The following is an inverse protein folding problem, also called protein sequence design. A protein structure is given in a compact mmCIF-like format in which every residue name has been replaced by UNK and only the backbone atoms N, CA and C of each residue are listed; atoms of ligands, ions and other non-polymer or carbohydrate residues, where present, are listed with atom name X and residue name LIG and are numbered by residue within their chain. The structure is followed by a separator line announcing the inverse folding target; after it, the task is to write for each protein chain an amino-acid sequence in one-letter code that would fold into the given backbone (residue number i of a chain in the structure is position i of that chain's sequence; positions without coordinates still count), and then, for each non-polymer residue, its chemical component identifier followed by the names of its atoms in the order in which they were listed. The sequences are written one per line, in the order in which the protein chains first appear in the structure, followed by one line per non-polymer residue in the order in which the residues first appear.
data_IF_513914669662
#
_entry.id   IF_513914669662
#
_cell.length_a   1.000
_cell.length_b   1.000
_cell.length_c   1.000
_cell.angle_alpha   90.00
_cell.angle_beta   90.00
_cell.angle_gamma   90.00
#
_symmetry.space_group_name_H-M   'P 1'
#
loop_
_entity.id
_entity.type
_entity.pdbx_description
1 polymer ?
#
# COMPACT_ATOMS: atom_id res chain seq x y z
N UNK A 1 6.40 28.83 14.08
CA UNK A 1 5.97 27.42 13.66
C UNK A 1 4.21 27.75 14.27
N UNK A 2 3.63 27.66 13.24
CA UNK A 2 2.00 28.92 13.67
C UNK A 2 0.72 27.47 14.42
N UNK A 3 1.44 26.04 14.03
CA UNK A 3 0.56 24.86 14.09
C UNK A 3 1.91 24.05 15.16
N UNK A 4 1.08 23.37 16.25
CA UNK A 4 2.15 22.33 16.87
C UNK A 4 2.47 20.97 16.06
N UNK A 5 3.56 20.96 16.26
CA UNK A 5 4.39 19.67 15.98
C UNK A 5 2.96 18.48 16.56
N UNK A 6 2.55 18.39 17.58
CA UNK A 6 1.71 17.73 18.04
C UNK A 6 0.32 17.28 17.48
N UNK A 7 -0.33 18.43 17.32
CA UNK A 7 -1.58 18.46 15.85
C UNK A 7 -1.28 17.80 15.10
N UNK A 8 -0.27 18.04 14.27
CA UNK A 8 0.38 17.53 12.52
C UNK A 8 0.52 15.46 13.09
N UNK A 9 1.43 15.31 13.85
CA UNK A 9 1.40 14.13 14.28
C UNK A 9 0.23 13.20 14.77
N UNK A 10 -0.45 13.98 15.43
CA UNK A 10 -1.85 13.48 15.78
C UNK A 10 -2.67 13.03 14.13
N UNK A 11 -2.66 14.56 13.84
CA UNK A 11 -3.64 13.83 11.99
C UNK A 11 -2.98 12.82 11.35
N UNK A 12 -1.57 13.01 10.95
CA UNK A 12 -0.47 11.64 10.21
C UNK A 12 -1.14 10.28 10.84
N UNK A 13 -1.44 10.14 12.21
CA UNK A 13 -1.44 8.70 12.98
C UNK A 13 -2.35 8.71 13.03
N UNK A 14 -3.75 9.50 13.14
CA UNK A 14 -5.20 9.21 12.30
C UNK A 14 -5.45 8.84 11.31
N UNK A 15 -4.66 9.86 10.31
CA UNK A 15 -5.13 9.10 9.08
C UNK A 15 -4.67 8.06 8.69
N UNK A 16 -3.41 7.44 8.81
CA UNK A 16 -2.30 6.30 8.96
C UNK A 16 -3.32 5.06 9.36
N UNK A 17 -4.11 5.43 10.56
CA UNK A 17 -4.86 4.10 11.11
C UNK A 17 -6.25 3.85 10.17
N UNK A 18 -6.74 5.14 9.81
CA UNK A 18 -7.79 5.21 8.82
C UNK A 18 -7.59 4.28 7.57
N UNK A 19 -6.60 4.67 7.04
CA UNK A 19 -6.02 3.86 5.59
C UNK A 19 -5.60 2.87 5.97
N UNK A 20 -4.99 2.16 7.00
CA UNK A 20 -4.72 0.84 7.76
C UNK A 20 -6.26 -0.33 7.66
N UNK A 21 -7.04 0.35 8.58
CA UNK A 21 -7.87 -0.49 8.41
C UNK A 21 -9.01 0.12 7.17
N UNK A 22 -8.65 0.90 6.45
CA UNK A 22 -10.01 0.76 4.85
C UNK A 22 -9.16 -0.32 4.05
N UNK A 23 -8.09 -0.77 4.00
CA UNK A 23 -7.07 -1.75 3.19
C UNK A 23 -7.22 -3.57 3.94
N UNK A 24 -7.25 -3.34 5.28
CA UNK A 24 -7.82 -4.67 6.18
C UNK A 24 -8.70 -5.50 5.28
N UNK A 25 -10.27 -4.88 5.05
CA UNK A 25 -10.83 -6.29 4.48
C UNK A 25 -10.37 -6.33 2.86
N UNK A 26 -9.60 -5.67 2.27
CA UNK A 26 -9.42 -6.31 1.02
C UNK A 26 -8.42 -7.10 0.81
N UNK A 27 -7.28 -6.90 1.64
CA UNK A 27 -6.18 -7.56 2.08
C UNK A 27 -6.41 -9.35 2.98
N UNK A 28 -7.82 -9.34 3.32
CA UNK A 28 -7.99 -10.50 3.72
C UNK A 28 -9.28 -10.99 3.17
N UNK A 29 -9.60 -10.47 1.92
CA UNK A 29 -10.76 -11.25 1.07
C UNK A 29 -12.12 -10.30 0.68
N UNK A 30 -12.65 -9.62 1.95
CA UNK A 30 -13.97 -9.66 2.37
C UNK A 30 -14.07 -7.92 1.73
N UNK A 31 -13.79 -7.59 1.25
CA UNK A 31 -14.09 -6.17 1.04
C UNK A 31 -15.68 -6.08 0.49
N UNK A 32 -16.24 -6.84 -0.16
CA UNK A 32 -17.78 -6.19 -0.23
C UNK A 32 -18.34 -6.52 1.01
N UNK A 33 -18.44 -7.31 1.75
CA UNK A 33 -19.17 -7.13 3.33
C UNK A 33 -18.69 -5.74 4.03
N UNK A 34 -17.39 -5.18 3.47
CA UNK A 34 -17.40 -4.29 5.12
C UNK A 34 -17.41 -2.64 4.14
N UNK A 35 -18.47 -1.52 4.32
CA UNK A 35 -18.60 -0.52 4.26
C UNK A 35 -17.34 0.22 4.47
N UNK A 36 -16.20 0.40 3.98
CA UNK A 36 -14.64 1.37 4.26
C UNK A 36 -15.12 2.97 3.74
N UNK A 37 -16.41 3.44 3.55
CA UNK A 37 -16.82 4.55 3.71
C UNK A 37 -17.28 5.62 4.83
N UNK A 38 -17.46 4.23 5.95
CA UNK A 38 -17.91 4.84 7.21
C UNK A 38 -17.22 5.12 8.14
N UNK A 39 -17.70 5.80 9.54
CA UNK A 39 -16.42 6.18 9.92
C UNK A 39 -15.71 4.46 10.39
N UNK A 40 -14.32 5.32 10.66
CA UNK A 40 -13.00 4.61 11.07
C UNK A 40 -13.96 3.24 12.36
N UNK A 41 -14.34 3.82 13.11
CA UNK A 41 -14.41 2.44 14.51
C UNK A 41 -15.56 1.53 14.16
N UNK A 42 -16.68 1.89 12.82
CA UNK A 42 -17.14 1.00 12.45
C UNK A 42 -16.54 0.04 11.48
N UNK A 43 -15.67 0.74 10.54
CA UNK A 43 -14.70 -0.28 9.59
C UNK A 43 -14.27 -1.34 10.64
N UNK A 44 -13.30 -0.56 11.48
CA UNK A 44 -12.67 -1.58 12.92
C UNK A 44 -13.45 -3.27 13.21
N UNK A 45 -14.86 -2.65 13.48
CA UNK A 45 -15.78 -3.61 14.10
C UNK A 45 -16.49 -4.58 12.83
N UNK A 46 -17.14 -4.18 12.28
CA UNK A 46 -17.13 -4.40 10.66
C UNK A 46 -15.99 -5.42 10.53
N UNK A 47 -14.47 -5.23 10.18
CA UNK A 47 -13.71 -5.66 9.47
C UNK A 47 -13.09 -7.17 10.83
N UNK A 48 -13.36 -7.00 11.67
CA UNK A 48 -13.16 -7.91 12.74
C UNK A 48 -14.42 -9.07 12.63
N UNK A 49 -15.82 -8.68 12.67
CA UNK A 49 -16.04 -9.12 12.58
C UNK A 49 -16.50 -10.54 11.77
N UNK A 50 -16.22 -9.88 10.37
CA UNK A 50 -16.29 -10.98 8.70
C UNK A 50 -14.72 -11.45 8.87
N UNK A 51 -14.03 -11.62 9.78
CA UNK A 51 -12.29 -12.15 9.92
C UNK A 51 -13.04 -13.67 9.41
N UNK A 52 -14.15 -14.51 9.88
CA UNK A 52 -14.06 -15.92 9.77
C UNK A 52 -14.57 -15.98 8.11
N UNK A 53 -15.03 -14.96 7.47
CA UNK A 53 -15.27 -14.72 5.96
C UNK A 53 -14.22 -14.71 5.03
N UNK A 54 -13.13 -14.79 5.37
CA UNK A 54 -11.78 -14.46 4.77
C UNK A 54 -11.64 -15.48 3.86
N UNK A 55 -11.46 -15.13 2.96
CA UNK A 55 -11.29 -16.23 1.40
C UNK A 55 -9.99 -16.55 0.94
N UNK A 56 -9.77 -17.28 -0.08
CA UNK A 56 -8.83 -17.12 -0.69
C UNK A 56 -7.54 -16.19 -1.35
N UNK A 57 -8.07 -14.95 -1.19
CA UNK A 57 -7.53 -13.70 -1.48
C UNK A 57 -6.68 -13.28 -0.68
N UNK A 58 -6.74 -13.50 0.68
CA UNK A 58 -5.83 -13.50 1.83
C UNK A 58 -4.65 -13.84 1.82
N UNK A 59 -4.25 -15.08 0.76
CA UNK A 59 -3.30 -15.98 0.86
C UNK A 59 -2.14 -14.45 -0.30
N UNK A 60 -3.01 -13.51 -1.10
CA UNK A 60 -1.90 -12.94 -1.73
C UNK A 60 -2.18 -11.76 -1.50
N UNK A 61 -2.51 -11.26 -0.50
CA UNK A 61 -2.32 -10.00 0.22
C UNK A 61 -1.70 -10.16 1.72
N UNK A 62 -1.77 -11.31 2.53
CA UNK A 62 -0.92 -11.55 3.87
C UNK A 62 0.81 -12.44 3.27
N UNK A 63 0.77 -12.86 1.97
CA UNK A 63 2.11 -13.41 2.11
C UNK A 63 2.77 -12.56 1.80
N UNK A 64 2.64 -11.68 0.46
CA UNK A 64 3.50 -10.44 0.61
C UNK A 64 3.55 -9.64 1.25
N UNK A 65 2.63 -9.31 2.12
CA UNK A 65 3.06 -8.37 2.73
C UNK A 65 4.11 -8.82 3.70
N UNK A 66 3.72 -10.58 4.60
CA UNK A 66 5.20 -10.80 5.26
C UNK A 66 6.88 -10.93 4.94
N UNK A 67 6.37 -10.97 3.29
CA UNK A 67 7.81 -11.36 2.51
C UNK A 67 8.24 -9.82 2.43
N UNK A 68 7.23 -9.08 2.17
CA UNK A 68 7.73 -7.46 2.37
C UNK A 68 8.69 -6.88 3.65
N UNK A 69 7.83 -7.44 4.60
CA UNK A 69 8.28 -7.03 5.80
C UNK A 69 10.18 -7.74 6.07
N UNK A 70 10.07 -9.26 5.82
CA UNK A 70 10.72 -10.06 6.44
C UNK A 70 12.25 -9.32 5.52
N UNK A 71 12.14 -9.57 4.16
CA UNK A 71 12.89 -8.67 3.66
C UNK A 71 13.10 -7.37 3.54
N UNK A 72 12.70 -6.61 4.47
CA UNK A 72 12.59 -5.42 4.43
C UNK A 72 13.56 -5.22 6.16
N UNK A 73 13.25 -6.46 6.55
CA UNK A 73 14.35 -6.43 8.28
C UNK A 73 15.50 -7.34 7.64
N UNK A 74 15.89 -8.02 6.85
CA UNK A 74 16.74 -8.68 6.01
C UNK A 74 17.82 -8.16 5.75
N UNK A 75 17.29 -7.58 4.18
CA UNK A 75 18.34 -6.35 3.27
C UNK A 75 18.40 -4.77 4.08
N UNK A 76 17.84 -4.87 4.91
CA UNK A 76 18.05 -3.04 5.96
C UNK A 76 18.14 -3.12 6.95
N UNK A 77 18.46 -4.51 7.82
CA UNK A 77 19.08 -4.07 9.00
C UNK A 77 20.11 -5.22 9.03
N UNK A 78 19.64 -6.74 9.16
CA UNK A 78 20.34 -7.47 9.29
C UNK A 78 21.69 -7.96 8.31
N UNK A 79 21.17 -8.33 6.80
CA UNK A 79 22.57 -8.26 6.12
C UNK A 79 23.66 -7.36 5.88
N UNK A 80 23.10 -6.10 6.20
CA UNK A 80 24.15 -5.06 6.13
C UNK A 80 25.17 -5.01 7.64
N UNK A 81 24.34 -5.30 8.54
CA UNK A 81 24.92 -5.45 10.01
C UNK A 81 25.90 -6.77 10.10
N UNK A 82 25.89 -7.68 9.43
CA UNK A 82 26.04 -8.92 9.42
C UNK A 82 27.80 -9.25 8.52
N UNK A 83 27.13 -8.24 6.82
CA UNK A 83 28.12 -7.61 6.47
C UNK A 83 29.28 -7.10 6.92
N UNK A 84 29.16 -6.20 8.00
CA UNK A 84 29.93 -5.20 8.99
C UNK A 84 31.06 -6.23 9.61
N UNK A 85 29.98 -7.09 9.91
CA UNK A 85 30.62 -8.23 10.93
C UNK A 85 32.01 -9.19 10.43
N UNK A 86 31.67 -9.39 9.21
CA UNK A 86 32.21 -10.59 8.29
C UNK A 86 33.13 -9.96 7.70
N UNK A 87 33.04 -9.06 6.47
CA UNK A 87 33.44 -8.29 5.64
C UNK A 87 34.81 -7.75 5.84
N UNK A 88 34.62 -7.03 7.36
CA UNK A 88 35.36 -5.71 7.48
C UNK A 88 36.50 -5.47 7.45
N UNK A 89 37.55 -6.69 7.08
CA UNK A 89 38.73 -7.25 6.56
C UNK A 89 38.86 -6.98 5.07
N UNK A 90 37.97 -7.20 4.18
CA UNK A 90 37.83 -7.16 2.93
C UNK A 90 36.95 -6.26 1.98
N UNK A 91 37.72 -4.45 1.54
CA UNK A 91 37.40 -3.64 1.77
C UNK A 91 36.25 -3.39 0.10
N UNK A 92 36.56 -4.20 -0.62
CA UNK A 92 36.22 -4.82 -1.87
C UNK A 92 35.28 -5.42 -1.93
N UNK A 93 35.15 -6.08 -1.34
CA UNK A 93 33.90 -7.29 -0.95
C UNK A 93 32.52 -6.96 -0.37
N UNK A 94 33.33 -6.31 0.83
CA UNK A 94 32.21 -5.12 1.60
C UNK A 94 31.37 -4.03 0.46
N UNK A 95 32.01 -3.37 0.09
CA UNK A 95 31.73 -2.54 -0.84
C UNK A 95 30.53 -3.17 -2.23
N UNK A 96 31.09 -4.20 -2.91
CA UNK A 96 29.62 -5.24 -3.33
C UNK A 96 28.64 -5.43 -2.85
N UNK A 97 28.61 -6.18 -1.58
CA UNK A 97 27.90 -6.80 -0.48
C UNK A 97 26.74 -5.42 -0.19
N UNK A 98 27.30 -4.76 -0.05
CA UNK A 98 26.41 -3.21 0.52
C UNK A 98 25.29 -2.39 -0.27
N UNK A 99 26.31 -2.28 -1.71
CA UNK A 99 25.65 -2.21 -3.21
C UNK A 99 24.40 -2.54 -3.52
N UNK A 100 24.74 -4.78 -3.20
CA UNK A 100 23.96 -5.69 -3.41
C UNK A 100 21.92 -5.26 -2.75
N UNK A 101 22.86 -5.57 -1.34
CA UNK A 101 21.80 -5.03 -0.40
C UNK A 101 20.91 -3.61 -0.84
N UNK A 102 22.06 -2.91 -1.17
CA UNK A 102 20.79 -1.31 -1.44
C UNK A 102 20.00 -1.53 -2.67
N UNK A 103 20.74 -2.20 -3.46
CA UNK A 103 19.74 -2.27 -4.54
C UNK A 103 18.77 -3.47 -4.23
N UNK A 104 18.86 -4.38 -3.69
CA UNK A 104 17.55 -5.47 -3.50
C UNK A 104 16.51 -4.57 -2.62
N UNK A 105 17.10 -4.10 -1.87
CA UNK A 105 15.70 -3.47 -0.96
C UNK A 105 15.42 -1.89 -1.66
N UNK A 106 16.08 -1.55 -2.56
CA UNK A 106 15.34 -0.43 -3.29
C UNK A 106 14.29 -1.22 -4.09
N UNK A 107 13.92 -2.02 -5.04
CA UNK A 107 13.54 -2.88 -5.98
C UNK A 107 12.70 -4.23 -5.05
N UNK A 108 12.76 -4.20 -4.09
CA UNK A 108 11.54 -5.20 -3.15
C UNK A 108 10.25 -5.28 -3.57
N UNK A 109 9.49 -3.88 -3.61
CA UNK A 109 7.81 -3.68 -3.70
C UNK A 109 7.98 -4.28 -5.63
N UNK A 110 8.78 -3.86 -6.29
CA UNK A 110 8.45 -3.96 -8.14
C UNK A 110 8.76 -5.77 -7.89
N UNK A 111 9.62 -6.18 -7.57
CA UNK A 111 10.09 -8.10 -7.44
C UNK A 111 8.55 -8.67 -6.59
N UNK A 112 8.21 -8.06 -5.91
CA UNK A 112 7.32 -8.80 -5.17
C UNK A 112 5.93 -8.60 -6.42
N UNK A 113 5.60 -7.68 -6.67
CA UNK A 113 4.51 -7.56 -7.97
C UNK A 113 4.71 -8.10 -8.78
N UNK A 114 5.87 -8.43 -9.77
CA UNK A 114 5.79 -9.17 -10.88
C UNK A 114 5.81 -10.96 -9.93
N UNK A 115 6.37 -11.39 -9.36
CA UNK A 115 6.11 -12.69 -8.89
C UNK A 115 5.07 -13.47 -8.42
N UNK A 116 4.11 -12.74 -7.68
CA UNK A 116 2.79 -12.62 -7.21
C UNK A 116 1.66 -11.93 -8.85
N UNK A 117 2.05 -11.11 -9.58
CA UNK A 117 1.05 -11.24 -10.99
C UNK A 117 1.52 -12.61 -11.69
N UNK A 118 2.76 -12.95 -11.68
CA UNK A 118 3.42 -14.55 -12.38
C UNK A 118 2.79 -15.85 -11.66
N UNK A 119 2.12 -15.29 -10.48
CA UNK A 119 1.95 -16.95 -9.66
C UNK A 119 -0.02 -16.34 -10.07
N UNK A 120 -0.60 -15.28 -9.80
CA UNK A 120 -1.73 -15.08 -9.86
C UNK A 120 -2.46 -15.23 -11.47
N UNK A 121 -1.17 -14.99 -12.18
CA UNK A 121 -1.82 -15.55 -13.53
C UNK A 121 -1.70 -17.22 -13.93
N UNK A 122 -0.84 -17.81 -13.07
CA UNK A 122 -0.50 -19.44 -13.11
C UNK A 122 -1.47 -20.01 -12.83
N UNK A 123 -2.35 -19.28 -11.68
CA UNK A 123 -3.58 -20.19 -11.13
C UNK A 123 -4.58 -19.89 -11.77
N UNK A 124 -5.07 -18.65 -12.39
CA UNK A 124 -5.90 -17.82 -13.02
C UNK A 124 -6.30 -18.17 -14.65
N UNK A 125 -5.06 -18.84 -15.06
CA UNK A 125 -4.68 -19.00 -16.80
C UNK A 125 -5.98 -20.63 -17.07
N UNK A 126 -6.46 -20.18 -18.11
CA UNK A 126 -7.40 -21.25 -18.56
C UNK A 126 -8.72 -21.47 -17.50
N UNK A 127 -8.64 -20.39 -16.77
CA UNK A 127 -10.58 -20.38 -16.10
C UNK A 127 -11.34 -19.13 -16.47
N UNK A 128 -12.16 -19.55 -16.98
CA UNK A 128 -13.22 -18.17 -16.98
C UNK A 128 -13.56 -17.37 -15.85
N UNK A 129 -13.92 -16.29 -15.77
CA UNK A 129 -14.18 -14.87 -14.93
C UNK A 129 -14.85 -15.50 -14.04
N UNK A 130 -15.67 -16.61 -13.81
CA UNK A 130 -16.84 -16.92 -12.97
C UNK A 130 -16.11 -18.21 -11.99
N UNK A 131 -15.19 -18.69 -12.86
CA UNK A 131 -14.69 -20.04 -11.49
C UNK A 131 -12.81 -19.53 -11.43
N UNK A 132 -12.94 -18.38 -11.30
CA UNK A 132 -11.44 -17.62 -10.52
C UNK A 132 -11.70 -17.70 -8.95
N UNK A 133 -10.99 -18.62 -8.39
CA UNK A 133 -10.38 -18.38 -6.52
C UNK A 133 -10.28 -16.75 -6.75
N UNK A 134 -9.76 -16.58 -7.20
CA UNK A 134 -9.00 -15.19 -6.73
C UNK A 134 -9.39 -14.10 -7.30
N UNK A 135 -9.52 -12.93 -6.91
CA UNK A 135 -10.21 -11.71 -6.90
C UNK A 135 -8.79 -11.29 -8.06
N UNK A 136 -8.67 -10.80 -10.05
CA UNK A 136 -8.03 -10.23 -10.59
C UNK A 136 -8.15 -9.10 -10.59
N UNK A 137 -7.06 -7.96 -10.43
CA UNK A 137 -7.71 -6.80 -11.54
C UNK A 137 -7.96 -6.71 -12.94
N UNK A 138 -8.88 -5.91 -13.57
CA UNK A 138 -9.60 -6.03 -14.74
C UNK A 138 -8.60 -5.25 -15.94
N UNK A 139 -9.40 -4.95 -17.00
CA UNK A 139 -8.52 -4.60 -17.98
C UNK A 139 -8.46 -3.03 -17.43
N UNK A 140 -7.09 -2.86 -17.56
CA UNK A 140 -6.52 -1.47 -17.36
C UNK A 140 -6.15 -0.88 -18.96
N UNK A 141 -7.05 0.19 -19.14
CA UNK A 141 -7.19 0.48 -20.76
C UNK A 141 -5.63 1.45 -20.93
N UNK A 142 -5.36 1.10 -22.26
CA UNK A 142 -3.98 1.45 -22.89
C UNK A 142 -4.39 3.16 -23.61
N UNK A 143 -3.29 3.45 -22.99
CA UNK A 143 -3.10 4.91 -23.85
C UNK A 143 -3.77 6.16 -22.80
N UNK A 144 -4.01 7.05 -22.99
CA UNK A 144 -4.81 8.59 -22.93
C UNK A 144 -5.79 8.30 -23.56
N UNK A 145 -6.86 8.02 -22.98
CA UNK A 145 -8.33 7.68 -23.21
C UNK A 145 -9.17 9.12 -23.56
N UNK A 146 -8.63 9.75 -22.61
CA UNK A 146 -9.59 11.02 -21.80
C UNK A 146 -8.49 12.40 -22.06
N UNK A 147 -7.90 12.58 -23.35
CA UNK A 147 -6.93 13.77 -23.41
C UNK A 147 -8.07 15.30 -24.27
N UNK A 148 -8.52 16.09 -23.22
CA UNK A 148 -9.67 16.96 -23.37
C UNK A 148 -9.33 17.81 -22.75
N UNK A 149 -10.13 19.17 -22.53
CA UNK A 149 -10.54 20.44 -22.10
C UNK A 149 -11.57 19.35 -20.55
N UNK A 150 -11.02 19.58 -19.33
CA UNK A 150 -12.35 18.98 -18.11
C UNK A 150 -13.09 19.98 -18.44
N UNK A 151 -14.18 19.27 -18.60
CA UNK A 151 -15.92 19.89 -18.43
C UNK A 151 -16.20 19.58 -17.15
N UNK A 152 -16.71 20.35 -16.47
CA UNK A 152 -16.96 20.33 -15.17
C UNK A 152 -18.58 20.25 -14.88
N UNK A 153 -19.06 18.73 -14.17
CA UNK A 153 -20.35 18.78 -14.26
C UNK A 153 -20.95 19.51 -13.46
N UNK A 154 -22.63 20.16 -13.62
CA UNK A 154 -22.70 20.86 -12.75
C UNK A 154 -23.12 20.08 -11.78
N UNK A 155 -22.88 21.26 -10.49
CA UNK A 155 -23.14 20.74 -9.45
C UNK A 155 -21.97 20.21 -8.28
N UNK A 156 -21.08 19.72 -9.13
CA UNK A 156 -19.65 19.34 -8.52
C UNK A 156 -18.49 19.62 -7.98
N UNK A 157 -18.97 21.19 -8.23
CA UNK A 157 -17.97 22.27 -7.30
C UNK A 157 -18.75 22.59 -6.44
N UNK A 158 -20.37 22.35 -5.99
CA UNK A 158 -21.08 22.62 -4.63
C UNK A 158 -20.79 21.66 -3.91
N UNK A 159 -20.56 20.35 -4.32
CA UNK A 159 -20.77 19.24 -3.40
C UNK A 159 -18.70 18.84 -2.95
N UNK A 160 -17.79 19.41 -3.85
CA UNK A 160 -16.26 19.67 -3.39
C UNK A 160 -15.88 20.98 -2.63
N UNK A 161 -16.41 21.84 -2.85
CA UNK A 161 -16.69 23.47 -1.92
C UNK A 161 -15.99 23.38 -0.62
N UNK A 162 -17.10 22.62 0.18
CA UNK A 162 -17.08 22.42 1.69
C UNK A 162 -15.63 21.89 2.16
N UNK A 163 -15.33 20.82 1.09
CA UNK A 163 -13.91 19.81 1.69
C UNK A 163 -12.51 20.47 0.62
N UNK A 164 -13.05 21.44 -0.21
CA UNK A 164 -11.68 22.30 -0.50
C UNK A 164 -10.88 22.54 0.63
N UNK A 165 -11.25 23.73 2.14
CA UNK A 165 -10.73 24.60 2.83
C UNK A 165 -9.85 23.41 4.01
N UNK A 166 -10.39 21.74 3.73
CA UNK A 166 -9.80 21.12 4.89
C UNK A 166 -9.10 19.98 4.06
N UNK A 167 -8.86 19.98 2.91
CA UNK A 167 -7.59 19.47 1.92
C UNK A 167 -6.66 20.23 1.66
N UNK A 168 -7.22 21.32 1.62
CA UNK A 168 -5.74 22.84 1.33
C UNK A 168 -4.56 22.64 2.80
N UNK A 169 -5.88 22.54 3.85
CA UNK A 169 -4.89 22.47 5.38
C UNK A 169 -3.61 21.38 5.76
N UNK A 170 -4.78 19.88 4.88
CA UNK A 170 -3.98 18.84 4.78
C UNK A 170 -2.54 18.82 4.05
N UNK A 171 -3.05 19.31 2.85
CA UNK A 171 -1.95 18.99 1.82
C UNK A 171 -0.77 20.23 2.03
N UNK A 172 -1.12 21.31 2.90
CA UNK A 172 0.27 22.42 3.24
C UNK A 172 0.98 21.88 4.41
N UNK A 173 -0.09 21.09 5.35
CA UNK A 173 0.71 20.76 6.58
C UNK A 173 1.21 19.39 6.42
N UNK A 174 0.90 18.43 5.61
CA UNK A 174 1.91 17.40 4.99
C UNK A 174 3.50 17.86 3.95
N UNK A 175 3.12 18.64 3.09
CA UNK A 175 4.35 19.50 2.65
C UNK A 175 5.63 20.02 4.00
N UNK A 176 4.50 21.00 4.97
CA UNK A 176 5.33 21.60 6.34
C UNK A 176 6.16 20.58 6.93
N UNK A 177 5.54 19.09 7.22
CA UNK A 177 5.98 18.04 7.92
C UNK A 177 7.21 17.46 7.36
N UNK A 178 7.06 17.62 5.98
CA UNK A 178 8.21 16.58 4.71
C UNK A 178 9.45 17.53 4.84
N UNK A 179 9.29 19.36 4.91
CA UNK A 179 10.11 20.00 4.61
C UNK A 179 11.05 20.48 5.76
#
# INVERSE_FOLDING_TARGET
EFISLNAVAGFMTGSAFNILWGQVPALMGYNKLVNTRVATYKIVIDSLKHLPDTTLDAVFGLIPLFILYTWKWWCGTYGPKVNDRFNSKRPRLHKIVKWTYFYAQASRNGIIIIVFTCIAWAITRGKSAADRPISVLGSVPSGLKEVGVFHVPPGLMSKLGPNLPASIIVLLLEHIAIS
#
